data_IF_846523529648
#
_entry.id   IF_846523529648
#
_cell.length_a   1.000
_cell.length_b   1.000
_cell.length_c   1.000
_cell.angle_alpha   90.00
_cell.angle_beta   90.00
_cell.angle_gamma   90.00
#
_symmetry.space_group_name_H-M   'P 1'
#
loop_
_entity.id
_entity.type
_entity.pdbx_description
1 polymer ?
#
# COMPACT_ATOMS: atom_id res chain seq x y z
N UNK A 1 60.93 -42.42 12.51
CA UNK A 1 60.62 -42.14 11.59
C UNK A 1 58.84 -42.34 10.96
N UNK A 2 57.88 -41.37 10.99
CA UNK A 2 56.64 -41.31 10.79
C UNK A 2 56.44 -39.70 11.36
N UNK A 3 56.80 -38.56 10.83
CA UNK A 3 55.99 -37.61 11.09
C UNK A 3 54.70 -37.11 10.21
N UNK A 4 54.15 -36.82 11.32
CA UNK A 4 52.29 -36.33 10.95
C UNK A 4 52.48 -35.31 10.66
N UNK A 5 51.81 -35.03 9.51
CA UNK A 5 51.58 -33.53 8.84
C UNK A 5 50.30 -33.39 9.55
N UNK A 6 49.62 -32.32 9.75
CA UNK A 6 48.28 -31.85 9.97
C UNK A 6 48.16 -31.40 9.36
N UNK A 7 46.63 -31.52 8.60
CA UNK A 7 45.75 -30.86 7.07
C UNK A 7 45.19 -29.76 7.81
N UNK A 8 45.48 -28.39 7.33
CA UNK A 8 45.08 -27.20 7.46
C UNK A 8 43.82 -27.14 6.00
N UNK A 9 42.83 -27.57 6.84
CA UNK A 9 41.81 -27.40 5.83
C UNK A 9 41.61 -25.96 6.05
N UNK A 10 41.68 -25.29 5.38
CA UNK A 10 41.30 -23.50 5.29
C UNK A 10 40.32 -23.19 4.69
N UNK A 11 38.92 -22.90 5.33
CA UNK A 11 37.81 -23.29 5.32
C UNK A 11 37.47 -21.30 4.73
N UNK A 12 37.80 -21.20 3.49
CA UNK A 12 37.46 -19.74 2.95
C UNK A 12 35.57 -19.71 3.13
N UNK A 13 35.23 -19.16 4.54
CA UNK A 13 33.91 -18.58 4.61
C UNK A 13 34.10 -17.59 3.70
N UNK A 14 33.40 -17.52 2.51
CA UNK A 14 32.75 -16.76 1.66
C UNK A 14 31.60 -15.38 2.20
N UNK A 15 32.10 -14.95 3.37
CA UNK A 15 31.60 -13.57 3.21
C UNK A 15 30.39 -12.82 2.34
N UNK A 16 29.49 -14.03 2.39
CA UNK A 16 28.13 -13.71 1.30
C UNK A 16 27.59 -12.01 2.27
N UNK A 17 28.35 -10.86 2.70
CA UNK A 17 27.24 -9.76 2.65
C UNK A 17 26.52 -9.45 1.90
N UNK A 18 25.29 -9.82 1.95
CA UNK A 18 24.21 -9.57 1.00
C UNK A 18 24.24 -7.79 1.73
N UNK A 19 24.80 -6.87 1.01
CA UNK A 19 24.27 -5.29 1.43
C UNK A 19 22.81 -5.29 1.70
N UNK A 20 22.56 -4.91 2.78
CA UNK A 20 20.78 -4.52 3.06
C UNK A 20 21.09 -3.30 2.01
N UNK A 21 19.66 -3.30 1.21
CA UNK A 21 19.38 -2.25 -0.07
C UNK A 21 19.64 -1.23 0.67
N UNK A 22 19.96 -0.31 -0.19
CA UNK A 22 21.19 1.30 0.91
C UNK A 22 19.36 1.75 0.82
N UNK A 23 19.18 2.29 2.14
CA UNK A 23 17.88 2.89 2.36
C UNK A 23 18.05 3.96 2.04
N UNK A 24 17.18 4.68 0.98
CA UNK A 24 17.63 5.96 0.20
C UNK A 24 16.05 6.10 0.19
N UNK A 25 16.19 7.16 0.98
CA UNK A 25 15.46 8.02 1.04
C UNK A 25 15.02 9.04 -0.12
N UNK A 26 13.55 9.22 -0.88
CA UNK A 26 13.93 10.17 -1.99
C UNK A 26 12.83 11.89 -1.94
N UNK A 27 13.50 12.62 -2.67
CA UNK A 27 12.11 13.62 -1.76
C UNK A 27 11.65 14.17 -3.89
N UNK A 28 10.87 14.09 -3.78
CA UNK A 28 10.14 14.46 -4.63
C UNK A 28 8.77 15.83 -4.92
N UNK A 29 8.94 16.67 -6.00
CA UNK A 29 8.55 17.98 -6.07
C UNK A 29 7.87 17.84 -7.55
N UNK A 30 6.16 17.89 -7.16
CA UNK A 30 5.38 18.62 -7.71
C UNK A 30 5.39 19.92 -8.28
N UNK A 31 5.37 20.58 -9.14
CA UNK A 31 5.18 21.86 -9.74
C UNK A 31 4.16 22.14 -10.66
N UNK A 32 3.01 23.45 -10.74
CA UNK A 32 2.44 24.27 -11.46
C UNK A 32 2.75 25.47 -11.84
N UNK A 33 2.96 26.17 -12.96
CA UNK A 33 3.11 27.32 -13.16
C UNK A 33 4.22 27.76 -12.28
N UNK A 34 5.54 26.75 -12.58
CA UNK A 34 6.75 27.49 -11.69
C UNK A 34 7.06 27.82 -10.17
N UNK A 35 5.48 27.04 -9.47
CA UNK A 35 5.70 27.37 -7.93
C UNK A 35 5.81 25.84 -7.49
N UNK A 36 6.85 25.09 -6.60
CA UNK A 36 6.25 23.66 -5.81
C UNK A 36 5.34 24.07 -4.69
N UNK A 37 4.31 23.08 -5.78
CA UNK A 37 2.68 22.97 -4.75
C UNK A 37 3.43 22.05 -3.63
N UNK A 38 4.01 20.88 -3.92
CA UNK A 38 3.89 19.91 -3.05
C UNK A 38 4.98 18.93 -3.23
N UNK A 39 5.79 18.75 -1.98
CA UNK A 39 7.00 17.95 -1.61
C UNK A 39 6.53 16.98 -1.20
N UNK A 40 6.87 15.69 -1.46
CA UNK A 40 6.81 14.11 -0.84
C UNK A 40 8.18 13.72 -0.37
N UNK A 41 8.40 13.32 0.95
CA UNK A 41 9.11 12.35 1.51
C UNK A 41 8.57 10.59 1.18
N UNK A 42 9.65 9.64 0.31
CA UNK A 42 9.87 8.50 0.07
C UNK A 42 10.23 8.33 1.15
N UNK A 43 10.13 6.87 1.63
CA UNK A 43 10.94 5.76 2.65
C UNK A 43 11.91 4.62 1.58
N UNK A 44 12.52 3.86 1.86
CA UNK A 44 14.06 3.49 0.99
C UNK A 44 13.21 2.27 0.00
N UNK A 45 12.02 1.96 0.84
CA UNK A 45 11.08 0.95 -0.24
C UNK A 45 10.13 1.56 -1.57
N UNK A 46 10.26 3.03 -1.75
CA UNK A 46 9.28 4.13 -2.18
C UNK A 46 8.26 3.93 -1.75
N UNK A 47 7.34 4.00 -0.61
CA UNK A 47 6.16 4.27 -0.16
C UNK A 47 6.33 5.88 0.42
N UNK A 48 5.60 6.49 0.31
CA UNK A 48 5.53 8.17 0.95
C UNK A 48 5.71 7.85 2.72
N UNK A 49 6.39 8.08 2.91
CA UNK A 49 6.45 8.73 4.43
C UNK A 49 5.75 9.91 4.78
N UNK A 50 5.76 10.65 3.99
CA UNK A 50 5.02 12.42 4.08
C UNK A 50 5.33 13.51 3.05
N UNK A 51 4.25 13.86 3.45
CA UNK A 51 3.80 14.83 2.35
C UNK A 51 3.82 16.07 2.91
N UNK A 52 3.81 16.97 1.85
CA UNK A 52 3.17 18.72 1.83
C UNK A 52 2.99 19.48 1.40
N UNK A 53 2.48 20.10 1.11
CA UNK A 53 1.52 20.94 0.16
C UNK A 53 0.86 22.29 0.71
N UNK A 54 1.19 23.67 0.13
CA UNK A 54 0.38 24.92 0.09
C UNK A 54 -1.11 24.45 -0.30
N UNK A 55 -1.63 25.17 1.06
CA UNK A 55 -3.40 25.00 0.35
C UNK A 55 -3.47 26.51 -0.40
N UNK A 56 -5.13 26.86 -0.54
CA UNK A 56 -5.41 28.00 -1.46
C UNK A 56 -5.21 29.11 -0.44
N UNK A 57 -4.91 29.34 0.19
CA UNK A 57 -4.82 29.98 1.75
C UNK A 57 -3.25 30.39 2.14
N UNK A 58 -2.15 29.68 1.42
CA UNK A 58 -1.24 29.84 1.67
C UNK A 58 -0.43 29.04 3.15
N UNK A 59 -1.21 28.01 3.58
CA UNK A 59 -0.83 27.45 4.56
C UNK A 59 -0.33 26.09 4.01
N UNK A 60 0.69 25.34 5.08
CA UNK A 60 0.92 24.15 4.69
C UNK A 60 0.28 23.42 5.19
N UNK A 61 -0.05 22.10 4.86
CA UNK A 61 -0.72 21.08 4.74
C UNK A 61 0.42 19.77 4.72
N UNK A 62 0.50 19.53 6.48
CA UNK A 62 1.42 18.32 6.34
C UNK A 62 1.17 16.83 6.17
N UNK A 63 1.14 15.79 5.70
CA UNK A 63 0.15 14.58 5.90
C UNK A 63 1.46 13.43 6.13
N UNK A 64 1.47 12.92 7.41
CA UNK A 64 2.06 11.83 7.62
C UNK A 64 1.41 10.11 7.22
N UNK A 65 1.92 9.72 6.76
CA UNK A 65 1.76 8.28 6.13
C UNK A 65 1.86 6.94 7.11
N UNK A 66 1.02 5.76 7.33
CA UNK A 66 1.96 5.35 7.48
C UNK A 66 1.12 3.80 6.81
N UNK A 67 1.73 2.45 7.18
CA UNK A 67 1.52 1.01 6.23
C UNK A 67 1.87 0.06 6.96
N UNK A 68 1.20 -0.80 6.76
CA UNK A 68 1.82 -2.15 7.49
C UNK A 68 2.92 -2.77 6.52
N UNK A 69 3.34 -3.91 7.35
CA UNK A 69 4.44 -4.92 6.84
C UNK A 69 4.51 -5.54 5.47
N UNK A 70 3.07 -5.30 4.92
CA UNK A 70 3.24 -5.70 3.36
C UNK A 70 2.58 -4.51 2.75
N UNK A 71 2.69 -3.14 3.04
CA UNK A 71 2.94 -1.90 2.46
C UNK A 71 0.95 -1.46 2.00
N UNK A 72 0.38 -1.94 2.91
CA UNK A 72 -0.92 -1.56 2.77
C UNK A 72 -1.13 -0.07 3.65
N UNK A 73 -1.92 0.76 3.21
CA UNK A 73 -2.09 2.25 3.82
C UNK A 73 -2.83 1.67 5.32
N UNK A 74 -2.49 1.94 6.31
CA UNK A 74 -2.71 2.07 7.99
C UNK A 74 -3.53 3.29 8.16
N UNK A 75 -2.64 3.61 8.15
CA UNK A 75 -3.41 5.87 8.66
C UNK A 75 -2.39 6.89 7.61
N UNK A 76 -3.53 8.24 7.83
CA UNK A 76 -3.17 9.37 7.54
C UNK A 76 -2.84 10.09 8.84
N UNK A 77 -2.16 10.97 8.86
CA UNK A 77 -2.02 12.04 9.82
C UNK A 77 -1.82 13.41 8.90
N UNK A 78 -3.29 14.13 9.29
CA UNK A 78 -3.16 15.47 8.32
C UNK A 78 -3.18 16.60 9.67
N UNK A 79 -1.90 17.26 9.39
CA UNK A 79 -1.92 19.03 10.07
C UNK A 79 -2.09 19.73 9.37
N UNK A 80 -2.46 21.07 9.41
CA UNK A 80 -2.28 22.28 8.64
C UNK A 80 -1.78 23.07 9.75
N UNK A 81 -0.45 24.21 9.20
CA UNK A 81 0.09 24.72 10.07
C UNK A 81 1.00 24.08 11.25
N UNK A 82 0.79 24.82 12.23
CA UNK A 82 0.81 24.25 13.79
C UNK A 82 -0.34 23.69 14.13
N UNK A 83 -1.58 23.40 13.46
CA UNK A 83 -2.30 22.92 14.24
C UNK A 83 -2.51 21.36 14.85
N UNK A 84 -3.28 20.65 15.41
CA UNK A 84 -2.98 19.63 15.96
C UNK A 84 -3.57 18.60 14.73
N UNK A 85 -2.70 17.27 14.88
CA UNK A 85 -3.08 16.43 13.82
C UNK A 85 -4.55 15.53 13.97
N UNK A 86 -4.79 15.59 12.55
CA UNK A 86 -6.13 14.58 12.20
C UNK A 86 -5.72 13.49 12.00
N UNK A 87 -6.24 12.05 12.32
CA UNK A 87 -5.28 11.33 11.70
C UNK A 87 -7.30 10.34 11.19
N UNK A 88 -7.23 9.86 9.76
CA UNK A 88 -7.52 8.81 9.28
C UNK A 88 -6.93 7.65 9.37
N UNK A 89 -7.80 6.70 9.48
CA UNK A 89 -7.43 4.79 9.61
C UNK A 89 -7.95 4.56 9.05
N UNK A 90 -7.47 3.54 8.07
CA UNK A 90 -8.19 2.25 6.94
C UNK A 90 -7.83 0.75 7.39
N UNK A 91 -8.74 0.03 7.54
CA UNK A 91 -8.39 -1.36 7.35
C UNK A 91 -8.95 -1.93 6.25
N UNK A 92 -8.12 -3.36 6.01
CA UNK A 92 -8.67 -4.18 4.90
C UNK A 92 -9.02 -5.23 5.25
N UNK A 93 -10.03 -5.97 4.95
CA UNK A 93 -10.39 -7.76 5.11
C UNK A 93 -10.43 -8.12 3.86
N UNK A 94 -10.47 -9.23 3.94
CA UNK A 94 -10.62 -10.71 2.71
C UNK A 94 -11.19 -11.21 3.19
N UNK A 95 -12.22 -12.51 2.23
CA UNK A 95 -13.31 -12.74 2.27
C UNK A 95 -12.75 -14.16 1.77
N UNK A 96 -13.27 -15.02 2.46
CA UNK A 96 -12.92 -16.62 1.63
C UNK A 96 -14.05 -17.35 1.45
N UNK A 97 -14.05 -18.60 0.91
CA UNK A 97 -15.17 -19.82 1.05
C UNK A 97 -14.77 -20.78 1.96
N UNK A 98 -15.35 -21.45 1.66
CA UNK A 98 -14.59 -22.73 2.77
C UNK A 98 -13.74 -23.45 1.99
N UNK A 99 -12.98 -23.01 0.81
CA UNK A 99 -11.66 -23.88 0.18
C UNK A 99 -11.05 -23.17 -0.03
N UNK A 100 -11.22 -21.80 0.99
CA UNK A 100 -10.14 -20.44 0.97
C UNK A 100 -10.04 -19.63 -0.39
N UNK A 101 -10.87 -19.71 -1.15
CA UNK A 101 -10.70 -19.06 -2.37
C UNK A 101 -11.56 -17.33 -2.05
N UNK A 102 -11.15 -16.78 -2.68
CA UNK A 102 -11.67 -15.24 -1.91
C UNK A 102 -12.89 -14.63 -2.89
N UNK A 103 -13.17 -14.64 -2.18
CA UNK A 103 -14.96 -14.29 -2.38
C UNK A 103 -15.09 -12.54 -2.60
N UNK A 104 -14.46 -11.92 -1.64
CA UNK A 104 -14.27 -9.99 -1.82
C UNK A 104 -13.33 -9.86 -0.68
N UNK A 105 -13.40 -8.64 -0.90
CA UNK A 105 -12.85 -7.50 0.04
C UNK A 105 -13.58 -6.44 0.05
N UNK A 106 -12.86 -6.32 1.94
CA UNK A 106 -14.15 -5.06 2.50
C UNK A 106 -12.77 -3.92 2.49
N UNK A 107 -13.10 -3.07 2.75
CA UNK A 107 -12.16 -1.87 3.14
C UNK A 107 -13.21 -0.61 4.19
N UNK A 108 -12.79 -0.52 5.38
CA UNK A 108 -12.88 0.75 6.14
C UNK A 108 -12.13 1.50 6.67
N UNK A 109 -12.43 3.07 6.06
CA UNK A 109 -11.59 3.94 6.72
C UNK A 109 -12.80 4.70 8.11
N UNK A 110 -11.81 4.42 8.70
CA UNK A 110 -12.32 5.75 10.03
C UNK A 110 -11.69 7.14 9.87
N UNK A 111 -12.71 8.15 10.10
CA UNK A 111 -12.43 9.84 9.83
C UNK A 111 -11.90 9.89 11.22
N UNK A 112 -11.26 10.54 11.35
CA UNK A 112 -10.76 11.74 12.68
C UNK A 112 -12.22 12.16 13.34
N UNK A 113 -12.85 12.53 12.64
CA UNK A 113 -14.07 12.70 13.01
C UNK A 113 -15.59 12.15 13.72
N UNK A 114 -14.96 10.98 13.82
CA UNK A 114 -15.90 9.70 13.89
C UNK A 114 -16.59 8.81 13.79
N UNK A 115 -16.76 9.45 12.12
CA UNK A 115 -16.78 9.46 10.76
C UNK A 115 -16.74 7.37 10.68
N UNK A 116 -17.54 6.72 10.05
CA UNK A 116 -16.93 5.51 9.06
C UNK A 116 -17.49 4.79 7.81
N UNK A 117 -16.64 4.94 6.84
CA UNK A 117 -16.88 4.36 5.50
C UNK A 117 -16.67 2.90 5.61
N UNK A 118 -17.65 2.08 4.95
CA UNK A 118 -17.22 0.58 4.64
C UNK A 118 -17.72 0.57 2.94
N UNK A 119 -16.34 -0.04 2.00
CA UNK A 119 -16.74 -0.30 0.58
C UNK A 119 -16.11 -1.81 0.67
N UNK A 120 -16.96 -2.65 0.22
CA UNK A 120 -17.05 -3.92 -0.49
C UNK A 120 -17.31 -4.31 -1.55
N UNK A 121 -16.16 -5.54 -2.52
CA UNK A 121 -15.57 -6.02 -2.98
C UNK A 121 -16.11 -7.33 -3.05
N UNK A 122 -17.14 -7.78 -4.46
CA UNK A 122 -17.42 -9.27 -4.20
C UNK A 122 -17.07 -9.90 -5.67
N UNK A 123 -16.23 -10.86 -5.55
CA UNK A 123 -15.94 -11.56 -6.46
C UNK A 123 -17.19 -12.91 -7.22
N UNK A 124 -17.53 -12.46 -8.25
CA UNK A 124 -18.52 -13.79 -8.55
C UNK A 124 -18.08 -14.29 -10.00
N UNK A 125 -18.32 -15.95 -9.59
CA UNK A 125 -17.51 -17.03 -10.16
C UNK A 125 -18.44 -17.40 -10.74
N UNK A 126 -18.31 -18.20 -12.09
CA UNK A 126 -19.16 -19.43 -12.88
C UNK A 126 -18.47 -20.82 -12.15
N UNK A 127 -19.59 -21.78 -12.61
CA UNK A 127 -19.49 -23.07 -11.80
C UNK A 127 -18.23 -23.75 -11.91
N UNK A 128 -17.71 -23.09 -12.95
CA UNK A 128 -16.34 -23.58 -13.14
C UNK A 128 -15.13 -23.40 -12.73
N UNK A 129 -15.82 -22.48 -11.64
CA UNK A 129 -14.53 -21.37 -10.64
C UNK A 129 -14.05 -20.45 -11.19
N UNK A 130 -14.61 -19.64 -12.53
CA UNK A 130 -13.41 -18.76 -12.85
C UNK A 130 -14.63 -17.26 -13.00
N UNK A 131 -13.54 -16.36 -12.55
CA UNK A 131 -14.03 -15.28 -12.20
C UNK A 131 -14.57 -14.53 -13.66
N UNK A 132 -16.00 -14.24 -13.11
CA UNK A 132 -16.87 -13.46 -14.57
C UNK A 132 -17.05 -11.92 -14.00
N UNK A 133 -17.10 -11.82 -13.06
CA UNK A 133 -17.35 -10.30 -12.67
C UNK A 133 -16.71 -10.12 -10.90
N UNK A 134 -16.83 -8.51 -11.00
CA UNK A 134 -16.21 -8.14 -9.91
C UNK A 134 -17.41 -6.60 -9.56
N UNK A 135 -18.14 -7.01 -8.56
CA UNK A 135 -19.14 -5.97 -7.80
C UNK A 135 -18.55 -5.06 -6.88
N UNK A 136 -18.31 -4.02 -7.07
CA UNK A 136 -17.85 -2.75 -5.64
C UNK A 136 -19.76 -2.57 -5.30
N UNK A 137 -19.93 -2.34 -4.24
CA UNK A 137 -20.81 -1.88 -3.32
C UNK A 137 -20.19 -0.31 -2.30
N UNK A 138 -20.49 0.54 -2.55
CA UNK A 138 -20.11 1.90 -2.04
C UNK A 138 -20.52 1.98 -0.61
N UNK A 139 -20.37 2.67 0.34
CA UNK A 139 -20.78 3.02 1.71
C UNK A 139 -21.94 3.31 1.45
N UNK A 140 -22.72 3.96 0.62
CA UNK A 140 -24.46 4.58 0.61
C UNK A 140 -24.97 3.28 -0.07
N UNK A 141 -24.63 1.90 -0.12
CA UNK A 141 -25.43 0.84 -0.77
C UNK A 141 -25.35 0.65 -1.85
N UNK A 142 -24.76 1.83 -3.03
CA UNK A 142 -24.67 1.48 -4.69
C UNK A 142 -23.96 0.46 -4.90
N UNK A 143 -24.53 -0.10 -6.32
CA UNK A 143 -23.56 -1.58 -6.76
C UNK A 143 -22.95 -0.98 -8.14
N UNK A 144 -21.68 -1.11 -8.16
CA UNK A 144 -21.74 -1.00 -9.62
C UNK A 144 -20.65 -2.41 -9.88
N UNK A 145 -21.02 -2.79 -11.02
CA UNK A 145 -21.24 -4.35 -11.68
C UNK A 145 -19.80 -4.10 -13.18
N UNK A 146 -18.42 -4.72 -12.63
CA UNK A 146 -18.04 -4.87 -13.95
C UNK A 146 -17.82 -6.35 -14.20
N UNK A 147 -18.36 -6.85 -15.50
CA UNK A 147 -18.44 -8.05 -15.67
C UNK A 147 -17.12 -8.29 -16.82
N UNK A 148 -16.43 -9.41 -16.30
CA UNK A 148 -15.28 -9.71 -17.32
C UNK A 148 -15.44 -10.56 -18.39
N UNK A 149 -15.54 -9.98 -19.99
CA UNK A 149 -16.11 -10.78 -20.88
C UNK A 149 -14.82 -11.62 -20.97
N UNK A 150 -15.04 -12.43 -21.02
CA UNK A 150 -14.16 -13.71 -22.01
C UNK A 150 -13.77 -13.25 -22.88
N UNK A 151 -12.48 -13.20 -23.33
CA UNK A 151 -12.31 -12.85 -24.90
C UNK A 151 -12.68 -13.76 -25.81
N UNK A 152 -13.66 -12.26 -26.81
CA UNK A 152 -14.49 -13.18 -28.18
C UNK A 152 -14.94 -11.61 -28.43
N UNK A 153 -13.77 -10.51 -29.65
CA UNK A 153 -14.07 -9.98 -30.51
C UNK A 153 -15.19 -11.04 -31.61
N UNK A 154 -16.45 -10.92 -31.90
CA UNK A 154 -16.74 -11.22 -32.96
C UNK A 154 -17.66 -10.62 -33.51
N UNK A 155 -17.44 -10.45 -34.94
CA UNK A 155 -17.12 -9.14 -35.74
C UNK A 155 -18.81 -9.02 -36.11
#
# INVERSE_FOLDING_TARGET
MKRMYPLFLVLLLASCEIEKPQNKSARVYIRSGGKVDSTYILDADGTISQSSTRDKSGRTVTRSYEYDGQRKLQSVARSVGSGASKVTYYSDGTQSDGSGRATGTSRTVVDPDGGSEQSDIRYLYDADGKLIAVALTDAKGNVQIKTLHDGGIKP
#
